data_IF_690948170654
#
_entry.id   IF_690948170654
#
_cell.length_a   1.000
_cell.length_b   1.000
_cell.length_c   1.000
_cell.angle_alpha   90.00
_cell.angle_beta   90.00
_cell.angle_gamma   90.00
#
_symmetry.space_group_name_H-M   'P 1'
#
loop_
_entity.id
_entity.type
_entity.pdbx_description
1 polymer ?
#
# COMPACT_ATOMS: atom_id res chain seq x y z
N UNK A 1 39.46 1.15 -10.08
CA UNK A 1 38.67 0.59 -10.25
C UNK A 1 37.54 0.83 -10.23
N UNK A 2 36.76 1.83 -10.52
CA UNK A 2 35.15 2.20 -9.92
C UNK A 2 34.50 1.35 -9.96
N UNK A 3 33.80 0.43 -9.24
CA UNK A 3 32.62 -0.37 -9.18
C UNK A 3 31.42 0.65 -9.73
N UNK A 4 31.26 0.33 -10.87
CA UNK A 4 29.72 1.02 -11.20
C UNK A 4 29.01 0.29 -10.72
N UNK A 5 27.99 0.94 -9.83
CA UNK A 5 26.80 -0.14 -9.80
C UNK A 5 25.91 -0.76 -10.42
N UNK A 6 25.08 -1.62 -10.98
CA UNK A 6 24.34 -1.90 -12.09
C UNK A 6 23.04 -1.33 -11.35
N UNK A 7 22.61 -0.60 -12.62
CA UNK A 7 21.32 0.30 -12.37
C UNK A 7 20.18 -1.12 -12.35
N UNK A 8 19.57 -1.34 -11.23
CA UNK A 8 18.58 -1.59 -11.09
C UNK A 8 17.22 -1.42 -11.95
N UNK A 9 17.31 -1.75 -13.07
CA UNK A 9 16.08 -1.65 -13.86
C UNK A 9 14.79 -1.81 -13.61
N UNK A 10 14.00 -0.62 -13.04
CA UNK A 10 12.87 -1.21 -12.52
C UNK A 10 11.54 -1.32 -13.79
N UNK A 11 10.93 -2.17 -13.42
CA UNK A 11 9.87 -2.40 -14.70
C UNK A 11 8.51 -1.13 -14.70
N UNK A 12 8.73 0.20 -14.02
CA UNK A 12 7.81 0.75 -13.68
C UNK A 12 7.39 2.05 -13.82
N UNK A 13 6.99 2.67 -13.97
CA UNK A 13 7.24 4.48 -14.48
C UNK A 13 7.37 4.83 -13.13
N UNK A 14 8.53 5.88 -12.63
CA UNK A 14 8.80 6.41 -11.70
C UNK A 14 8.49 7.83 -11.85
N UNK A 15 6.97 7.99 -11.62
CA UNK A 15 5.93 9.07 -11.56
C UNK A 15 5.52 9.53 -10.90
N UNK A 16 5.20 10.78 -10.86
CA UNK A 16 3.93 10.97 -9.76
C UNK A 16 2.72 10.55 -10.39
N UNK A 17 2.15 10.58 -11.94
CA UNK A 17 1.25 9.87 -12.49
C UNK A 17 0.92 8.38 -12.05
N UNK A 18 2.15 7.79 -11.95
CA UNK A 18 2.17 6.18 -11.45
C UNK A 18 1.79 5.94 -9.90
N UNK A 19 2.10 7.05 -9.03
CA UNK A 19 1.82 7.25 -7.95
C UNK A 19 0.41 7.42 -7.52
N UNK A 20 -0.26 8.03 -8.01
CA UNK A 20 -1.54 8.30 -8.39
C UNK A 20 -2.38 7.01 -8.76
N UNK A 21 -1.81 6.32 -10.11
CA UNK A 21 -2.51 5.43 -10.15
C UNK A 21 -2.55 3.97 -9.11
N UNK A 22 -1.13 3.87 -8.25
CA UNK A 22 -1.44 2.56 -7.33
C UNK A 22 -1.98 3.47 -6.16
N UNK A 23 -2.24 4.60 -5.82
CA UNK A 23 -2.86 5.33 -4.90
C UNK A 23 -4.64 4.83 -5.13
N UNK A 24 -5.08 5.00 -6.88
CA UNK A 24 -6.09 4.45 -6.88
C UNK A 24 -6.49 3.00 -6.63
N UNK A 25 -5.38 1.99 -6.94
CA UNK A 25 -5.75 0.61 -6.63
C UNK A 25 -5.22 0.22 -5.56
N UNK A 26 -4.79 0.95 -4.30
CA UNK A 26 -4.58 0.58 -3.56
C UNK A 26 -6.48 0.91 -2.67
N UNK A 27 -6.57 2.00 -2.92
CA UNK A 27 -8.00 2.50 -2.43
C UNK A 27 -9.42 1.71 -2.25
N UNK A 28 -9.09 0.69 -4.06
CA UNK A 28 -9.95 -0.17 -4.69
C UNK A 28 -9.47 -1.52 -3.78
N UNK A 29 -8.63 -1.72 -3.40
CA UNK A 29 -8.27 -3.28 -2.49
C UNK A 29 -8.33 -2.66 -0.88
N UNK A 30 -8.64 -1.79 -0.79
CA UNK A 30 -8.86 -1.52 0.93
C UNK A 30 -10.94 -1.30 1.08
N UNK A 31 -11.19 -0.64 -0.29
CA UNK A 31 -12.57 -1.01 -0.26
C UNK A 31 -13.35 -2.48 -0.43
N UNK A 32 -12.69 -3.46 -0.76
CA UNK A 32 -12.74 -5.18 -1.42
C UNK A 32 -12.77 -5.58 0.16
N UNK A 33 -11.99 -5.41 1.02
CA UNK A 33 -11.21 -6.24 1.73
C UNK A 33 -12.01 -5.24 3.26
N UNK A 34 -12.27 -4.14 3.38
CA UNK A 34 -13.88 -3.51 3.87
C UNK A 34 -14.71 -4.33 3.63
N UNK A 35 -15.66 -4.52 2.53
CA UNK A 35 -16.88 -5.54 1.82
C UNK A 35 -16.30 -6.80 2.40
N UNK A 36 -15.13 -7.31 3.02
CA UNK A 36 -14.74 -9.01 3.07
C UNK A 36 -15.16 -8.60 4.74
N UNK A 37 -14.04 -8.27 5.49
CA UNK A 37 -14.25 -7.73 6.73
C UNK A 37 -15.62 -7.59 7.57
N UNK A 38 -17.25 -6.98 6.55
CA UNK A 38 -18.21 -6.66 6.72
C UNK A 38 -19.48 -7.93 6.63
N UNK A 39 -18.73 -8.68 5.89
CA UNK A 39 -19.50 -9.86 5.37
C UNK A 39 -19.51 -11.08 6.29
N UNK A 40 -18.12 -10.92 6.36
CA UNK A 40 -17.85 -12.11 8.06
C UNK A 40 -19.24 -12.96 8.49
N UNK A 41 -19.06 -14.20 8.64
CA UNK A 41 -18.18 -15.20 8.27
C UNK A 41 -18.28 -15.58 7.13
N UNK A 42 -19.40 -14.61 6.16
CA UNK A 42 -19.09 -15.89 4.81
C UNK A 42 -17.67 -14.79 3.81
N UNK A 43 -17.45 -15.81 3.78
CA UNK A 43 -15.83 -15.74 2.72
C UNK A 43 -16.25 -15.24 1.15
N UNK A 44 -15.58 -14.55 0.82
CA UNK A 44 -15.23 -14.85 -0.62
C UNK A 44 -15.12 -16.04 -1.45
N UNK A 45 -15.75 -15.82 -2.51
CA UNK A 45 -15.53 -17.04 -3.40
C UNK A 45 -13.67 -17.39 -3.80
N UNK A 46 -13.41 -18.75 -4.15
CA UNK A 46 -12.01 -18.74 -3.98
C UNK A 46 -11.34 -17.73 -5.02
N UNK A 47 -11.96 -17.61 -6.67
CA UNK A 47 -11.13 -16.43 -7.32
C UNK A 47 -11.68 -15.60 -6.91
N UNK A 48 -12.39 -14.86 -6.20
CA UNK A 48 -12.30 -13.22 -5.35
C UNK A 48 -11.29 -13.22 -4.54
N UNK A 49 -11.02 -14.61 -3.44
CA UNK A 49 -9.76 -14.66 -2.62
C UNK A 49 -8.61 -14.38 -3.01
N UNK A 50 -8.50 -15.20 -4.50
CA UNK A 50 -7.28 -15.47 -5.05
C UNK A 50 -6.45 -13.98 -5.42
N UNK A 51 -8.16 -13.52 -6.42
CA UNK A 51 -8.07 -11.61 -6.58
C UNK A 51 -7.33 -11.06 -5.27
N UNK A 52 -7.74 -10.97 -4.35
CA UNK A 52 -7.73 -9.98 -3.24
C UNK A 52 -5.92 -10.32 -2.96
N UNK A 53 -5.82 -11.72 -2.54
CA UNK A 53 -4.55 -12.07 -2.46
C UNK A 53 -3.31 -11.67 -2.58
N UNK A 54 -3.54 -11.66 -4.58
CA UNK A 54 -2.31 -11.46 -5.42
C UNK A 54 -2.26 -9.88 -5.36
N UNK A 55 -3.69 -9.24 -5.24
CA UNK A 55 -3.74 -7.57 -4.85
C UNK A 55 -2.67 -7.17 -3.45
N UNK A 56 -2.58 -7.78 -2.80
CA UNK A 56 -1.92 -7.84 -1.36
C UNK A 56 -0.66 -7.43 -1.70
N UNK A 57 -0.41 -9.03 -2.25
CA UNK A 57 0.82 -9.14 -2.36
C UNK A 57 1.72 -8.64 -3.53
N UNK A 58 0.92 -7.66 -4.73
CA UNK A 58 1.79 -6.79 -5.83
C UNK A 58 1.47 -5.56 -5.14
N UNK A 59 0.95 -5.10 -4.42
CA UNK A 59 0.58 -3.76 -3.19
C UNK A 59 2.01 -3.89 -2.20
N UNK A 60 2.03 -4.76 -1.26
CA UNK A 60 3.26 -4.95 -0.50
C UNK A 60 4.51 -4.84 -1.11
N UNK A 61 5.07 -5.63 -2.45
CA UNK A 61 6.18 -5.84 -3.06
C UNK A 61 6.49 -4.93 -3.83
N UNK A 62 5.29 -3.84 -4.39
CA UNK A 62 5.52 -3.19 -5.43
C UNK A 62 5.08 -2.00 -5.42
N UNK A 63 4.28 -1.50 -5.08
CA UNK A 63 3.79 0.17 -4.61
C UNK A 63 4.39 0.43 -4.01
N UNK A 64 4.65 0.13 -2.53
CA UNK A 64 5.34 0.74 -1.75
C UNK A 64 6.44 1.07 -1.76
N UNK A 65 7.78 0.81 -2.52
CA UNK A 65 8.79 1.16 -2.79
C UNK A 65 8.43 1.93 -4.32
N UNK A 66 8.11 1.79 -5.18
CA UNK A 66 7.17 2.55 -6.26
C UNK A 66 7.76 4.20 -5.65
N UNK A 67 6.19 4.13 -4.80
CA UNK A 67 6.26 5.29 -3.82
C UNK A 67 7.28 6.25 -3.24
N UNK A 68 8.30 5.56 -2.32
CA UNK A 68 9.40 5.86 -1.91
C UNK A 68 10.37 6.30 -2.45
N UNK A 69 10.87 5.91 -4.16
CA UNK A 69 11.27 6.07 -4.91
C UNK A 69 11.28 7.41 -5.70
N UNK A 70 9.72 7.62 -6.01
CA UNK A 70 8.84 8.67 -6.66
C UNK A 70 9.23 9.64 -5.35
N UNK A 71 8.74 9.48 -4.28
CA UNK A 71 8.75 10.85 -3.61
C UNK A 71 10.28 11.43 -3.48
N UNK A 72 11.20 10.30 -3.17
CA UNK A 72 12.46 10.34 -2.81
C UNK A 72 13.49 11.09 -4.27
N UNK A 73 12.97 11.09 -5.21
CA UNK A 73 13.41 11.32 -6.08
C UNK A 73 12.90 13.16 -6.65
N UNK A 74 12.15 13.24 -6.19
CA UNK A 74 11.55 14.97 -6.49
C UNK A 74 12.66 15.68 -5.92
N UNK A 75 12.22 17.20 -7.22
CA UNK A 75 13.27 18.27 -7.02
C UNK A 75 13.34 18.72 -5.23
N UNK A 76 14.75 18.86 -5.10
CA UNK A 76 15.01 19.74 -3.65
C UNK A 76 14.24 20.84 -3.58
N UNK A 77 13.94 21.04 -2.17
CA UNK A 77 12.74 21.69 -2.06
C UNK A 77 11.18 21.60 -2.72
N UNK A 78 10.97 20.19 -3.18
CA UNK A 78 9.85 19.62 -3.08
C UNK A 78 9.83 18.47 -2.70
N UNK A 79 10.88 17.67 -2.46
CA UNK A 79 11.37 16.54 -1.91
C UNK A 79 10.49 16.81 -0.69
N UNK A 80 9.91 15.35 0.51
CA UNK A 80 10.29 15.56 1.55
C UNK A 80 11.03 15.27 2.29
N UNK A 81 10.80 15.32 3.53
CA UNK A 81 12.53 15.29 4.51
C UNK A 81 12.84 13.81 4.74
N UNK A 82 13.92 13.35 4.81
CA UNK A 82 14.60 12.76 5.08
C UNK A 82 13.95 11.84 6.14
N UNK A 83 13.86 12.09 7.61
CA UNK A 83 12.81 11.79 8.55
C UNK A 83 11.13 11.76 8.01
N UNK A 84 10.79 12.01 6.98
CA UNK A 84 9.57 11.97 6.84
C UNK A 84 9.13 10.75 5.50
N UNK A 85 10.53 10.35 4.72
CA UNK A 85 10.37 9.21 4.03
C UNK A 85 11.15 8.00 5.11
N UNK A 86 11.64 8.45 5.94
CA UNK A 86 11.63 7.51 7.16
C UNK A 86 10.72 6.74 7.60
N UNK A 87 9.95 7.49 8.25
CA UNK A 87 8.42 7.28 8.76
C UNK A 87 7.11 6.72 7.46
N UNK A 88 7.26 7.12 6.73
CA UNK A 88 6.83 6.75 5.33
C UNK A 88 7.34 4.88 5.42
N UNK A 89 8.33 4.87 4.84
CA UNK A 89 9.32 3.41 5.23
C UNK A 89 9.00 2.43 6.04
N UNK A 90 9.21 3.14 7.17
CA UNK A 90 8.94 2.17 8.33
C UNK A 90 6.98 1.65 8.20
N UNK A 91 6.18 2.78 8.29
CA UNK A 91 5.41 2.12 7.44
C UNK A 91 4.51 0.98 6.87
N UNK A 92 5.01 1.46 5.31
CA UNK A 92 5.49 0.45 4.66
C UNK A 92 6.24 -0.91 4.91
N UNK A 93 6.92 -0.84 5.48
CA UNK A 93 7.53 -2.15 6.35
C UNK A 93 6.63 -3.05 7.19
N UNK A 94 5.90 -2.62 7.71
CA UNK A 94 4.89 -2.55 8.56
C UNK A 94 3.49 -3.33 8.48
N UNK A 95 3.20 -2.39 6.92
CA UNK A 95 1.85 -2.87 6.31
C UNK A 95 2.40 -4.19 5.30
N UNK A 96 3.22 -4.42 5.02
CA UNK A 96 3.91 -5.41 4.22
C UNK A 96 4.15 -6.67 4.79
N UNK A 97 4.29 -7.05 6.27
CA UNK A 97 4.36 -7.62 7.23
C UNK A 97 2.49 -7.94 7.57
N UNK A 98 2.21 -7.25 7.87
CA UNK A 98 0.30 -7.32 8.04
C UNK A 98 -0.37 -7.67 6.69
N UNK A 99 0.34 -7.67 5.62
CA UNK A 99 -0.30 -7.84 4.56
C UNK A 99 0.15 -9.45 4.06
N UNK A 100 1.54 -9.54 4.37
CA UNK A 100 1.86 -11.03 4.16
C UNK A 100 1.17 -12.53 5.00
N UNK A 101 0.94 -11.65 6.76
CA UNK A 101 0.53 -12.36 7.04
C UNK A 101 -1.13 -12.55 7.47
N UNK A 102 -1.88 -11.70 7.28
CA UNK A 102 -3.32 -11.73 5.80
C UNK A 102 -3.60 -12.71 4.86
N UNK A 103 -2.70 -12.83 4.39
CA UNK A 103 -3.11 -13.56 3.31
C UNK A 103 -2.77 -15.06 3.45
N UNK A 104 -1.73 -15.17 4.33
CA UNK A 104 -1.76 -16.85 4.53
C UNK A 104 -2.89 -16.94 5.47
N UNK A 105 -3.18 -16.24 6.27
CA UNK A 105 -4.84 -16.35 7.40
C UNK A 105 -6.24 -16.37 6.17
N UNK A 106 -6.40 -15.70 5.34
CA UNK A 106 -6.84 -15.69 4.62
C UNK A 106 -7.03 -17.07 3.59
N UNK A 107 -6.39 -17.63 3.56
CA UNK A 107 -6.12 -18.74 2.86
C UNK A 107 -6.04 -20.50 3.68
N UNK A 108 -5.84 -19.89 5.21
CA UNK A 108 -6.03 -20.67 6.37
C UNK A 108 -7.68 -21.26 6.40
N UNK A 109 -8.90 -20.05 6.22
CA UNK A 109 -9.92 -19.78 6.50
C UNK A 109 -10.65 -20.57 5.46
N UNK A 110 -10.24 -21.00 4.00
CA UNK A 110 -10.37 -21.97 3.15
C UNK A 110 -10.75 -23.18 3.60
N UNK A 111 -12.14 -23.65 3.66
CA UNK A 111 -12.53 -25.02 4.55
C UNK A 111 -11.98 -25.40 6.02
N UNK A 112 -12.39 -24.51 6.68
CA UNK A 112 -12.15 -24.78 7.91
C UNK A 112 -13.70 -24.52 8.36
N UNK A 113 -14.25 -25.36 9.80
CA UNK A 113 -15.49 -25.19 10.20
C UNK A 113 -16.17 -23.95 10.00
N UNK A 114 -16.92 -23.04 9.92
CA UNK A 114 -17.94 -21.90 10.02
C UNK A 114 -17.55 -21.52 11.41
N UNK A 115 -16.80 -20.53 11.77
CA UNK A 115 -16.90 -19.36 12.73
C UNK A 115 -15.69 -19.15 13.48
N UNK A 116 -14.47 -20.60 14.00
CA UNK A 116 -13.39 -20.29 14.19
C UNK A 116 -12.24 -19.28 13.77
N UNK A 117 -11.86 -18.32 14.36
CA UNK A 117 -11.21 -17.01 14.16
C UNK A 117 -11.67 -16.01 13.44
N UNK A 118 -13.11 -15.65 13.39
CA UNK A 118 -13.42 -14.93 12.53
C UNK A 118 -13.05 -13.58 13.22
N UNK A 119 -13.51 -13.30 14.49
CA UNK A 119 -12.72 -12.00 14.77
C UNK A 119 -11.42 -11.35 14.32
N UNK A 120 -10.73 -12.29 14.85
CA UNK A 120 -8.76 -12.31 14.29
C UNK A 120 -8.81 -11.86 12.92
N UNK A 121 -9.35 -12.60 11.95
CA UNK A 121 -9.47 -12.17 10.41
C UNK A 121 -10.19 -11.14 10.16
N UNK A 122 -11.37 -10.76 10.96
CA UNK A 122 -12.09 -9.45 11.28
C UNK A 122 -11.01 -8.26 11.52
N UNK A 123 -10.31 -8.46 12.80
CA UNK A 123 -9.60 -7.05 12.94
C UNK A 123 -8.39 -7.12 12.03
N UNK A 124 -7.31 -8.42 11.32
CA UNK A 124 -6.42 -8.42 10.30
C UNK A 124 -6.79 -7.58 9.37
N UNK A 125 -8.03 -7.26 8.62
CA UNK A 125 -8.16 -7.10 7.50
C UNK A 125 -8.63 -5.42 7.96
N UNK A 126 -8.95 -4.98 9.14
CA UNK A 126 -9.01 -3.98 9.51
C UNK A 126 -7.52 -3.00 9.87
N UNK A 127 -6.98 -3.75 10.18
CA UNK A 127 -5.76 -3.23 10.69
C UNK A 127 -4.60 -2.66 9.11
N UNK A 128 -4.86 -3.74 8.02
CA UNK A 128 -4.22 -3.58 6.83
C UNK A 128 -5.39 -2.76 6.05
N UNK A 129 -6.16 -2.26 5.63
CA UNK A 129 -7.02 -1.56 4.86
C UNK A 129 -7.25 0.12 5.89
N UNK A 130 -7.05 0.09 7.13
CA UNK A 130 -6.58 1.05 7.57
C UNK A 130 -5.16 1.67 7.56
N UNK A 131 -3.89 0.47 7.35
CA UNK A 131 -3.03 1.29 7.25
C UNK A 131 -2.76 1.65 6.11
N UNK A 132 -3.06 1.43 5.07
CA UNK A 132 -3.07 1.28 2.98
C UNK A 132 -3.83 3.03 3.19
N UNK A 133 -4.69 2.84 4.18
CA UNK A 133 -5.62 4.73 3.99
C UNK A 133 -4.73 5.60 4.32
N UNK A 134 -3.85 5.65 5.93
CA UNK A 134 -3.48 6.06 6.06
C UNK A 134 -1.70 6.33 5.37
N UNK A 135 -1.32 5.48 4.77
CA UNK A 135 -0.41 5.45 3.84
C UNK A 135 -0.47 6.28 2.79
N UNK A 136 -1.62 5.83 2.22
CA UNK A 136 -1.94 7.16 0.73
C UNK A 136 -2.42 8.27 1.33
N UNK A 137 -2.69 8.62 2.20
CA UNK A 137 -3.18 10.26 2.78
C UNK A 137 -1.67 10.58 3.35
N UNK A 138 -0.89 10.20 3.68
CA UNK A 138 0.80 10.64 4.10
C UNK A 138 1.24 10.91 3.29
N UNK A 139 1.32 9.84 1.72
CA UNK A 139 1.87 10.60 0.53
C UNK A 139 1.07 11.23 0.12
N UNK A 140 -0.37 11.46 -0.03
CA UNK A 140 -1.04 12.81 -1.19
C UNK A 140 -0.68 13.82 -0.10
N UNK A 141 -0.19 14.31 1.29
CA UNK A 141 0.18 15.57 1.83
C UNK A 141 1.44 15.97 1.68
N UNK A 142 2.57 14.90 1.02
CA UNK A 142 3.64 14.96 0.95
C UNK A 142 3.87 15.72 -0.84
N UNK A 143 2.74 15.10 -1.62
CA UNK A 143 2.64 15.85 -2.84
C UNK A 143 1.47 17.11 -2.89
N UNK A 144 1.16 17.73 -1.85
CA UNK A 144 0.43 18.91 -1.49
C UNK A 144 0.91 19.98 -1.48
N UNK A 145 2.13 19.90 -0.24
CA UNK A 145 3.49 20.21 0.39
C UNK A 145 4.35 20.59 -0.67
N UNK A 146 4.38 20.02 -1.60
CA UNK A 146 5.41 20.25 -2.79
C UNK A 146 5.05 20.96 -3.65
N UNK A 147 3.53 20.89 -4.01
CA UNK A 147 2.80 22.32 -4.87
C UNK A 147 3.61 23.57 -4.69
N UNK A 148 4.54 24.41 -5.47
CA UNK A 148 4.60 25.67 -5.27
C UNK A 148 3.43 26.60 -4.76
N UNK A 149 2.97 27.35 -3.88
CA UNK A 149 2.08 27.93 -3.63
C UNK A 149 1.74 29.08 -4.74
N UNK A 150 0.30 28.58 -5.43
CA UNK A 150 0.20 29.57 -6.19
C UNK A 150 -0.17 31.09 -6.00
N UNK A 151 0.78 31.75 -6.59
CA UNK A 151 1.42 33.65 -6.81
C UNK A 151 -0.26 33.49 -6.74
N UNK A 152 -1.21 34.36 -6.00
CA UNK A 152 -2.29 35.21 -5.85
C UNK A 152 -1.86 36.67 -7.19
N UNK A 153 -2.52 36.26 -8.38
CA UNK A 153 -1.96 38.33 -9.14
C UNK A 153 -3.10 38.95 -7.91
N UNK A 154 -2.35 40.08 -7.62
CA UNK A 154 -2.45 41.16 -6.94
C UNK A 154 -3.50 41.97 -8.48
#
# INVERSE_FOLDING_TARGET
>A
MSRVSPAVTFPFPLTIEALHEDHVIQRWLCDDLERVADLLPTLPTLPELRRISDRILRITSSHFARAERVLGAMPAGQRPTPAMLDALHQMHVQDEMHGQDLVVTLWQHVGTVAGANVGQLSYMLRCFFDGCRRAIRLKESYLAESRPERVRPD
#
